data_IF_042474895362
#
_entry.id   IF_042474895362
#
_cell.length_a   1.000
_cell.length_b   1.000
_cell.length_c   1.000
_cell.angle_alpha   90.00
_cell.angle_beta   90.00
_cell.angle_gamma   90.00
#
_symmetry.space_group_name_H-M   'P 1'
#
loop_
_entity.id
_entity.type
_entity.pdbx_description
1 polymer ?
#
# COMPACT_ATOMS: atom_id res chain seq x y z
N UNK A 1 -3.92 -7.46 2.70
CA UNK A 1 -5.28 -8.07 3.46
C UNK A 1 -6.55 -7.53 3.99
N UNK A 2 -5.63 -6.34 4.39
CA UNK A 2 -6.61 -5.17 4.34
C UNK A 2 -7.81 -4.34 3.69
N UNK A 3 -6.88 -4.01 2.16
CA UNK A 3 -7.07 -3.57 1.15
C UNK A 3 -8.29 -4.19 0.50
N UNK A 4 -7.88 -5.89 0.60
CA UNK A 4 -9.02 -6.67 -0.85
C UNK A 4 -10.36 -6.60 0.11
N UNK A 5 -10.64 -6.17 1.65
CA UNK A 5 -11.65 -5.86 2.02
C UNK A 5 -12.15 -5.20 1.86
N UNK A 6 -11.73 -3.68 1.88
CA UNK A 6 -12.56 -2.03 1.49
C UNK A 6 -12.93 -2.55 -0.38
N UNK A 7 -11.98 -3.31 -1.02
CA UNK A 7 -11.92 -3.18 -2.46
C UNK A 7 -13.28 -4.33 -2.73
N UNK A 8 -14.35 -5.25 -2.37
CA UNK A 8 -15.36 -5.70 -2.60
C UNK A 8 -16.48 -4.93 -2.25
N UNK A 9 -16.60 -3.42 -1.48
CA UNK A 9 -17.40 -3.19 -0.79
C UNK A 9 -18.74 -2.76 -2.30
N UNK A 10 -19.72 -2.93 -1.88
CA UNK A 10 -20.98 -2.78 -2.97
C UNK A 10 -21.14 -3.19 -4.03
N UNK A 11 -21.76 -4.55 -4.06
CA UNK A 11 -22.74 -5.43 -4.59
C UNK A 11 -23.31 -5.70 -3.94
N UNK A 12 -24.86 -5.95 -4.17
CA UNK A 12 -25.86 -6.61 -3.08
C UNK A 12 -25.60 -7.94 -3.53
N UNK A 13 -25.92 -9.24 -2.97
CA UNK A 13 -26.54 -10.14 -3.38
C UNK A 13 -27.31 -10.43 -4.56
N UNK A 14 -28.75 -9.88 -4.53
CA UNK A 14 -29.43 -10.02 -5.63
C UNK A 14 -28.69 -9.49 -6.63
N UNK A 15 -27.90 -8.45 -6.87
CA UNK A 15 -27.28 -8.01 -8.18
C UNK A 15 -26.00 -8.76 -8.63
N UNK A 16 -25.34 -10.06 -7.75
CA UNK A 16 -24.63 -10.90 -7.98
C UNK A 16 -25.37 -12.08 -8.53
N UNK A 17 -26.77 -12.34 -7.55
CA UNK A 17 -27.27 -13.84 -8.48
C UNK A 17 -27.82 -13.31 -9.83
N UNK A 18 -28.50 -11.62 -10.21
CA UNK A 18 -29.08 -11.70 -11.36
C UNK A 18 -27.75 -11.61 -12.25
N UNK A 19 -26.38 -11.37 -12.16
CA UNK A 19 -25.29 -11.26 -13.23
C UNK A 19 -25.21 -12.54 -13.38
N UNK A 20 -25.17 -13.80 -12.25
CA UNK A 20 -24.82 -15.21 -11.92
C UNK A 20 -25.62 -15.83 -13.11
N UNK A 21 -26.85 -15.77 -13.47
CA UNK A 21 -27.98 -16.34 -14.05
C UNK A 21 -27.79 -15.62 -15.54
N UNK A 22 -27.57 -14.49 -15.52
CA UNK A 22 -27.60 -13.55 -16.86
C UNK A 22 -26.27 -14.41 -17.40
N UNK A 23 -25.12 -14.55 -17.01
CA UNK A 23 -23.61 -15.09 -17.58
C UNK A 23 -24.48 -16.94 -17.78
N UNK A 24 -24.54 -17.57 -16.86
CA UNK A 24 -25.40 -18.86 -17.39
C UNK A 24 -25.97 -18.72 -18.26
N UNK A 25 -26.74 -17.90 -18.79
CA UNK A 25 -27.98 -17.97 -19.58
C UNK A 25 -27.32 -17.86 -21.34
N UNK A 26 -25.66 -17.31 -21.21
CA UNK A 26 -25.06 -16.72 -21.88
C UNK A 26 -24.18 -17.62 -22.63
N UNK A 27 -23.80 -18.64 -21.50
CA UNK A 27 -22.25 -19.91 -21.68
C UNK A 27 -22.13 -20.29 -22.85
N UNK A 28 -23.41 -20.35 -23.24
CA UNK A 28 -23.19 -21.32 -24.90
C UNK A 28 -22.81 -20.54 -25.94
N UNK A 29 -22.59 -19.14 -26.14
CA UNK A 29 -22.18 -17.98 -27.13
C UNK A 29 -20.77 -17.03 -26.36
N UNK A 30 -19.92 -18.06 -25.73
CA UNK A 30 -18.73 -16.63 -25.31
C UNK A 30 -17.76 -15.76 -26.31
N UNK A 31 -17.61 -16.20 -27.40
CA UNK A 31 -17.61 -15.65 -28.33
C UNK A 31 -18.09 -14.49 -28.87
N UNK A 32 -19.31 -14.45 -28.83
CA UNK A 32 -20.59 -13.49 -29.69
C UNK A 32 -21.06 -12.64 -28.62
N UNK A 33 -21.17 -13.31 -27.45
CA UNK A 33 -21.50 -12.31 -26.25
C UNK A 33 -20.87 -12.44 -25.11
N UNK A 34 -21.12 -11.16 -24.68
CA UNK A 34 -20.06 -10.75 -23.38
C UNK A 34 -21.34 -10.46 -22.39
N UNK A 35 -20.89 -10.52 -21.32
CA UNK A 35 -22.21 -10.32 -19.86
C UNK A 35 -21.23 -9.41 -19.10
N UNK A 36 -20.81 -8.33 -18.72
CA UNK A 36 -20.50 -7.19 -17.89
C UNK A 36 -21.23 -7.06 -16.83
N UNK A 37 -20.75 -6.82 -15.08
CA UNK A 37 -21.02 -6.47 -14.10
C UNK A 37 -20.26 -5.44 -14.13
N UNK A 38 -21.64 -4.58 -13.30
CA UNK A 38 -21.13 -3.01 -13.37
C UNK A 38 -20.35 -2.36 -14.19
N UNK A 39 -20.70 -2.42 -15.35
CA UNK A 39 -19.70 -1.38 -16.80
C UNK A 39 -19.90 -0.29 -16.67
N UNK A 40 -19.33 1.05 -16.85
CA UNK A 40 -19.67 2.19 -17.40
C UNK A 40 -19.05 2.84 -18.48
N UNK A 41 -17.94 1.70 -19.02
CA UNK A 41 -17.20 2.18 -20.11
C UNK A 41 -18.23 2.10 -21.66
N UNK A 42 -19.19 1.62 -21.66
CA UNK A 42 -20.09 1.10 -22.83
C UNK A 42 -21.24 2.28 -22.77
N UNK A 43 -21.64 2.50 -21.84
CA UNK A 43 -22.84 3.47 -21.28
C UNK A 43 -22.33 4.99 -20.22
N UNK A 44 -21.57 5.20 -20.28
CA UNK A 44 -20.99 6.60 -19.61
C UNK A 44 -21.40 6.47 -17.53
N UNK A 45 -22.77 5.55 -17.34
CA UNK A 45 -23.12 5.59 -16.22
C UNK A 45 -23.09 4.06 -16.15
N UNK A 46 -22.64 3.25 -14.73
CA UNK A 46 -22.68 2.11 -13.94
C UNK A 46 -23.94 1.46 -14.06
N UNK A 47 -23.84 0.43 -14.78
CA UNK A 47 -25.53 -0.50 -14.91
C UNK A 47 -24.94 -1.71 -13.93
N UNK A 48 -25.85 -2.71 -13.28
CA UNK A 48 -25.44 -3.58 -12.34
C UNK A 48 -25.29 -4.59 -13.57
N UNK A 49 -25.83 -4.44 -14.69
CA UNK A 49 -25.42 -5.71 -15.78
C UNK A 49 -25.55 -5.63 -16.87
N UNK A 50 -24.40 -5.76 -17.99
CA UNK A 50 -24.54 -5.04 -19.29
C UNK A 50 -24.21 -6.20 -20.05
N UNK A 51 -25.22 -6.61 -20.97
CA UNK A 51 -24.96 -7.57 -22.06
C UNK A 51 -24.56 -7.06 -23.12
N UNK A 52 -23.64 -7.33 -23.75
CA UNK A 52 -22.86 -6.72 -25.19
C UNK A 52 -22.84 -7.93 -25.93
N UNK A 53 -23.76 -7.66 -27.70
CA UNK A 53 -23.96 -8.68 -28.92
C UNK A 53 -22.86 -8.15 -29.68
N UNK A 54 -21.46 -8.67 -29.86
CA UNK A 54 -20.64 -8.23 -30.67
C UNK A 54 -20.71 -8.42 -32.20
N UNK A 55 -21.97 -8.18 -33.02
CA UNK A 55 -22.15 -8.95 -33.95
C UNK A 55 -22.49 -8.16 -35.30
N UNK A 56 -22.80 -6.84 -35.06
CA UNK A 56 -23.04 -6.26 -36.24
C UNK A 56 -21.60 -4.31 -35.84
N UNK A 57 -22.09 -3.48 -36.46
CA UNK A 57 -21.05 -2.64 -37.28
C UNK A 57 -21.49 -1.85 -35.93
N UNK A 58 -22.69 -1.77 -35.20
CA UNK A 58 -22.86 -1.32 -34.14
C UNK A 58 -23.65 -2.53 -32.77
N UNK A 59 -22.66 -2.38 -31.87
CA UNK A 59 -23.08 -3.54 -30.93
C UNK A 59 -24.66 -3.11 -30.38
N UNK A 60 -25.35 -4.29 -30.13
CA UNK A 60 -26.96 -4.41 -29.10
C UNK A 60 -26.31 -4.84 -27.92
N UNK A 61 -26.80 -3.87 -27.01
CA UNK A 61 -26.79 -3.93 -25.70
C UNK A 61 -27.89 -4.18 -24.80
N UNK A 62 -28.15 -4.94 -24.03
CA UNK A 62 -29.12 -4.69 -22.94
C UNK A 62 -28.61 -4.33 -21.71
N UNK A 63 -29.78 -3.53 -20.75
CA UNK A 63 -29.49 -3.18 -19.74
C UNK A 63 -30.10 -4.19 -18.34
N UNK A 64 -29.33 -4.53 -17.07
CA UNK A 64 -30.35 -4.76 -16.25
C UNK A 64 -29.79 -3.93 -15.18
N UNK A 65 -30.37 -3.54 -14.33
CA UNK A 65 -30.56 -3.58 -12.75
C UNK A 65 -31.03 -3.59 -11.46
N UNK A 66 -30.25 -3.45 -10.49
CA UNK A 66 -31.45 -4.20 -9.35
C UNK A 66 -31.90 -3.08 -8.31
N UNK A 67 -32.71 -2.10 -8.02
CA UNK A 67 -32.47 -1.56 -7.03
C UNK A 67 -33.03 -2.08 -5.44
N UNK A 68 -32.42 -1.80 -4.73
CA UNK A 68 -32.58 -1.73 -3.19
C UNK A 68 -33.07 -1.15 -2.63
N UNK A 69 -34.10 -0.68 -1.61
CA UNK A 69 -34.74 0.11 -1.22
C UNK A 69 -34.35 0.83 -0.36
N UNK A 70 -33.48 0.18 0.74
CA UNK A 70 -32.01 0.98 1.48
C UNK A 70 -31.39 1.51 0.73
N UNK A 71 -31.27 1.83 -0.31
CA UNK A 71 -30.15 2.60 -1.92
C UNK A 71 -30.83 3.96 -2.30
N UNK A 72 -31.88 3.36 -3.01
CA UNK A 72 -32.54 3.94 -3.53
C UNK A 72 -33.91 5.01 -3.02
N UNK A 73 -33.50 6.08 -2.32
CA UNK A 73 -34.43 6.62 -1.36
C UNK A 73 -34.83 8.13 -2.45
N UNK A 74 -33.86 8.37 -3.30
CA UNK A 74 -34.02 9.30 -4.29
C UNK A 74 -34.13 9.33 -5.84
N UNK A 75 -35.30 9.39 -5.83
CA UNK A 75 -36.05 8.85 -7.47
C UNK A 75 -34.81 9.67 -8.40
N UNK A 76 -34.37 11.21 -8.34
CA UNK A 76 -33.92 12.15 -9.76
C UNK A 76 -32.82 11.30 -10.12
N UNK A 77 -31.93 10.71 -9.40
CA UNK A 77 -30.58 9.61 -10.19
C UNK A 77 -31.35 8.69 -10.97
N UNK A 78 -32.20 8.00 -10.54
CA UNK A 78 -33.78 6.62 -11.06
C UNK A 78 -33.54 7.35 -12.76
N UNK A 79 -34.43 8.42 -12.61
CA UNK A 79 -34.83 9.07 -13.99
C UNK A 79 -33.66 9.30 -14.87
N UNK A 80 -32.55 9.89 -14.09
CA UNK A 80 -31.53 10.34 -15.02
C UNK A 80 -31.01 8.95 -15.70
N UNK A 81 -30.87 7.90 -14.98
CA UNK A 81 -30.55 6.84 -15.60
C UNK A 81 -31.42 6.22 -16.41
N UNK A 82 -32.65 6.10 -16.36
CA UNK A 82 -33.71 5.92 -17.23
C UNK A 82 -33.44 6.67 -18.91
N UNK A 83 -33.29 8.25 -18.55
CA UNK A 83 -33.69 8.73 -19.74
C UNK A 83 -31.62 8.56 -20.23
N UNK A 84 -30.86 8.03 -19.80
CA UNK A 84 -29.50 7.59 -20.51
C UNK A 84 -29.73 6.69 -21.35
N UNK A 85 -30.67 5.25 -20.90
CA UNK A 85 -30.88 3.98 -21.12
C UNK A 85 -31.50 4.84 -22.78
N UNK A 86 -32.94 5.18 -22.43
CA UNK A 86 -33.35 5.88 -24.02
C UNK A 86 -32.58 6.67 -24.67
N UNK A 87 -31.74 7.39 -24.29
CA UNK A 87 -31.04 8.64 -25.33
C UNK A 87 -30.02 7.55 -25.72
N UNK A 88 -29.34 6.20 -25.39
CA UNK A 88 -28.61 5.17 -26.11
C UNK A 88 -28.91 4.18 -27.19
N UNK A 89 -31.01 4.41 -26.63
CA UNK A 89 -31.57 3.15 -27.32
C UNK A 89 -31.15 1.85 -26.85
N UNK A 90 -30.90 1.87 -26.00
CA UNK A 90 -30.87 0.40 -25.29
C UNK A 90 -31.93 -0.30 -24.26
N UNK A 91 -32.56 -1.29 -24.51
CA UNK A 91 -33.61 -1.72 -23.81
C UNK A 91 -33.38 -1.98 -22.84
N UNK A 92 -33.76 -1.38 -21.58
CA UNK A 92 -33.47 -1.47 -20.29
C UNK A 92 -34.33 -2.41 -19.10
N UNK A 93 -33.96 -3.09 -18.29
CA UNK A 93 -35.14 -3.78 -17.11
C UNK A 93 -34.60 -3.11 -16.02
N UNK A 94 -35.80 -3.07 -15.11
CA UNK A 94 -34.91 -2.72 -13.49
C UNK A 94 -35.91 -3.49 -12.99
N UNK A 95 -34.95 -4.37 -11.84
CA UNK A 95 -35.97 -5.29 -10.95
C UNK A 95 -35.83 -4.32 -9.59
N UNK A 96 -37.37 -3.61 -9.05
CA UNK A 96 -37.26 -2.89 -7.93
C UNK A 96 -37.75 -3.34 -6.85
N UNK A 97 -37.21 -3.37 -5.68
CA UNK A 97 -37.86 -3.64 -4.19
C UNK A 97 -38.68 -2.62 -4.05
N UNK A 98 -40.09 -3.57 -3.10
CA UNK A 98 -41.40 -2.92 -3.15
C UNK A 98 -41.24 -1.36 -2.44
N UNK A 99 -40.03 -0.68 -1.34
CA UNK A 99 -39.82 -0.23 -0.70
C UNK A 99 -39.25 1.24 -1.45
N UNK A 100 -38.35 0.84 -2.74
CA UNK A 100 -38.31 1.82 -3.30
C UNK A 100 -39.22 3.00 -4.23
N UNK A 101 -38.59 4.29 -3.96
CA UNK A 101 -39.99 5.43 -4.74
C UNK A 101 -40.86 4.81 -5.87
N UNK A 102 -41.73 4.85 -5.85
CA UNK A 102 -42.45 4.97 -7.19
C UNK A 102 -42.06 5.32 -8.52
N UNK A 103 -41.37 4.63 -9.32
CA UNK A 103 -41.20 5.30 -10.60
C UNK A 103 -41.58 4.83 -11.89
N UNK A 104 -42.57 5.58 -12.14
CA UNK A 104 -43.27 5.26 -13.50
C UNK A 104 -42.92 5.75 -14.66
N UNK A 105 -42.68 5.00 -15.21
CA UNK A 105 -41.58 5.02 -16.43
C UNK A 105 -42.09 3.53 -17.68
N UNK A 106 -43.25 4.47 -18.63
CA UNK A 106 -43.71 2.72 -19.46
C UNK A 106 -42.35 2.46 -20.59
N UNK A 107 -41.74 3.81 -20.56
CA UNK A 107 -40.34 3.13 -21.42
C UNK A 107 -39.58 2.13 -20.89
N UNK A 108 -39.43 1.92 -19.46
CA UNK A 108 -38.37 1.06 -18.60
C UNK A 108 -39.47 -0.39 -18.13
N UNK A 109 -38.43 -1.66 -18.75
CA UNK A 109 -39.32 -2.51 -18.08
C UNK A 109 -39.02 -2.76 -16.47
N UNK A 110 -40.28 -2.47 -15.85
CA UNK A 110 -40.01 -2.58 -14.18
C UNK A 110 -40.49 -4.22 -13.27
N UNK A 111 -39.73 -4.74 -12.99
CA UNK A 111 -40.37 -5.99 -12.56
C UNK A 111 -40.18 -6.04 -10.71
N UNK A 112 -41.30 -5.57 -9.65
CA UNK A 112 -41.59 -5.30 -8.67
C UNK A 112 -41.14 -6.95 -7.59
N UNK A 113 -40.20 -6.81 -6.86
CA UNK A 113 -39.90 -8.10 -6.01
C UNK A 113 -40.41 -7.23 -4.65
N UNK A 114 -41.64 -8.16 -4.14
CA UNK A 114 -42.26 -8.20 -2.78
C UNK A 114 -42.18 -8.24 -1.73
N UNK A 115 -41.08 -9.38 -1.43
CA UNK A 115 -40.68 -9.37 0.09
C UNK A 115 -39.31 -9.01 0.17
N UNK A 116 -38.41 -8.00 1.31
CA UNK A 116 -37.97 -7.76 1.99
C UNK A 116 -36.72 -8.75 2.84
N UNK A 117 -37.64 -10.01 2.99
CA UNK A 117 -36.48 -10.41 3.97
C UNK A 117 -35.45 -11.32 3.32
N UNK A 118 -34.46 -10.92 3.84
CA UNK A 118 -33.06 -11.61 3.85
C UNK A 118 -33.05 -13.59 3.13
N UNK A 119 -34.51 -13.52 3.41
CA UNK A 119 -34.34 -15.32 3.50
C UNK A 119 -35.53 -15.45 2.17
N UNK A 120 -36.12 -14.94 1.96
CA UNK A 120 -36.88 -14.90 0.67
C UNK A 120 -36.67 -15.05 -0.62
N UNK A 121 -35.89 -16.20 -1.20
CA UNK A 121 -34.82 -16.46 -2.34
C UNK A 121 -35.73 -16.47 -3.16
N UNK A 122 -37.24 -17.31 -2.75
CA UNK A 122 -38.10 -17.52 -3.84
C UNK A 122 -38.72 -16.27 -4.92
N UNK A 123 -38.66 -15.13 -4.26
CA UNK A 123 -39.19 -14.04 -4.51
C UNK A 123 -37.91 -14.05 -5.77
N UNK A 124 -36.84 -13.40 -5.18
CA UNK A 124 -35.94 -13.29 -5.87
C UNK A 124 -35.65 -14.37 -7.48
N UNK A 125 -35.67 -15.46 -7.10
CA UNK A 125 -36.00 -16.15 -8.12
C UNK A 125 -36.62 -16.15 -9.07
N UNK A 126 -37.76 -15.79 -8.36
CA UNK A 126 -38.91 -15.14 -9.95
C UNK A 126 -38.41 -14.44 -10.22
N UNK A 127 -37.83 -12.95 -9.54
CA UNK A 127 -37.40 -11.99 -10.41
C UNK A 127 -36.03 -12.37 -11.40
N UNK A 128 -35.45 -12.74 -11.36
CA UNK A 128 -34.35 -13.46 -12.07
C UNK A 128 -35.52 -14.05 -13.34
N UNK A 129 -36.11 -15.12 -12.76
CA UNK A 129 -36.70 -15.64 -14.35
C UNK A 129 -37.59 -14.91 -15.47
N UNK A 130 -38.38 -13.68 -14.77
CA UNK A 130 -39.05 -12.63 -14.99
C UNK A 130 -37.76 -11.93 -15.85
N UNK A 131 -36.82 -11.58 -15.98
CA UNK A 131 -35.62 -11.05 -15.81
C UNK A 131 -34.98 -11.47 -17.05
N UNK A 132 -35.08 -13.45 -17.01
CA UNK A 132 -34.37 -13.69 -18.03
C UNK A 132 -35.68 -14.03 -19.38
N UNK A 133 -36.96 -14.16 -19.10
CA UNK A 133 -38.07 -14.00 -20.00
C UNK A 133 -37.86 -12.67 -20.84
N UNK A 134 -37.87 -11.40 -19.92
CA UNK A 134 -37.94 -10.46 -20.61
C UNK A 134 -36.66 -10.16 -21.51
N UNK A 135 -35.50 -10.73 -21.47
CA UNK A 135 -34.12 -10.73 -22.21
C UNK A 135 -34.40 -11.81 -23.17
N UNK A 136 -35.42 -12.78 -23.25
CA UNK A 136 -35.74 -13.66 -24.77
C UNK A 136 -36.41 -13.06 -25.18
N UNK A 137 -37.40 -12.67 -24.88
CA UNK A 137 -38.29 -11.56 -25.37
C UNK A 137 -37.57 -10.26 -26.70
N UNK A 138 -36.84 -9.37 -25.41
CA UNK A 138 -35.81 -8.05 -26.75
C UNK A 138 -34.94 -9.04 -27.17
N UNK A 139 -34.50 -9.96 -27.21
CA UNK A 139 -33.48 -10.94 -28.56
C UNK A 139 -34.45 -11.52 -29.81
N UNK A 140 -35.83 -12.14 -29.15
CA UNK A 140 -36.65 -12.08 -30.30
C UNK A 140 -36.82 -11.15 -31.07
N UNK A 141 -37.79 -9.66 -30.96
CA UNK A 141 -38.11 -8.62 -31.13
C UNK A 141 -36.72 -7.99 -32.17
N UNK A 142 -35.15 -8.02 -31.48
CA UNK A 142 -34.32 -7.37 -32.39
C UNK A 142 -33.26 -7.99 -33.58
N UNK A 143 -33.75 -9.53 -33.95
CA UNK A 143 -33.03 -10.33 -34.91
C UNK A 143 -31.86 -10.33 -34.72
N UNK A 144 -31.19 -10.06 -33.29
CA UNK A 144 -29.48 -10.52 -33.42
C UNK A 144 -28.82 -11.60 -33.20
N UNK A 145 -29.60 -12.34 -33.07
CA UNK A 145 -29.19 -13.85 -33.14
C UNK A 145 -30.21 -14.74 -34.41
N UNK A 146 -29.45 -15.36 -35.19
CA UNK A 146 -30.34 -16.46 -36.30
C UNK A 146 -30.87 -17.25 -35.03
N UNK A 147 -31.88 -17.63 -36.25
CA UNK A 147 -33.16 -18.08 -35.96
C UNK A 147 -32.48 -19.46 -35.06
N UNK A 148 -31.78 -20.27 -35.75
CA UNK A 148 -30.61 -21.39 -35.20
C UNK A 148 -30.34 -20.91 -33.54
N UNK A 149 -29.94 -20.37 -33.53
CA UNK A 149 -29.05 -19.74 -32.46
C UNK A 149 -29.91 -18.84 -31.66
N UNK A 150 -30.95 -18.24 -31.87
CA UNK A 150 -32.45 -18.10 -31.01
C UNK A 150 -32.95 -19.23 -30.72
N UNK A 151 -32.99 -20.64 -31.37
CA UNK A 151 -33.90 -21.61 -30.97
C UNK A 151 -33.08 -22.48 -29.98
N UNK A 152 -31.92 -22.23 -29.64
CA UNK A 152 -30.77 -22.65 -29.02
C UNK A 152 -30.90 -21.89 -27.89
N UNK A 153 -30.49 -20.93 -27.50
CA UNK A 153 -30.55 -19.92 -26.48
C UNK A 153 -32.20 -20.04 -25.86
N UNK A 154 -33.08 -20.43 -26.71
CA UNK A 154 -34.82 -20.99 -25.90
C UNK A 154 -34.71 -21.87 -25.11
N UNK A 155 -34.06 -22.98 -25.91
CA UNK A 155 -33.93 -24.53 -25.22
C UNK A 155 -33.11 -24.07 -24.03
N UNK A 156 -31.93 -23.15 -24.21
CA UNK A 156 -31.38 -23.35 -22.99
C UNK A 156 -31.81 -22.54 -21.86
N UNK A 157 -31.93 -21.85 -22.29
CA UNK A 157 -33.25 -20.57 -21.13
C UNK A 157 -34.19 -21.26 -20.02
N UNK A 158 -34.86 -22.44 -21.08
CA UNK A 158 -35.87 -23.58 -19.63
C UNK A 158 -34.85 -24.22 -18.72
N UNK A 159 -33.69 -24.27 -19.17
CA UNK A 159 -32.85 -25.20 -18.42
C UNK A 159 -32.31 -24.53 -17.63
N UNK A 160 -31.81 -23.12 -17.83
CA UNK A 160 -31.67 -22.02 -16.71
C UNK A 160 -32.35 -21.57 -16.04
N UNK A 161 -33.46 -21.37 -16.79
CA UNK A 161 -34.65 -20.84 -15.26
C UNK A 161 -35.04 -22.19 -14.71
N UNK A 162 -35.22 -23.39 -14.90
CA UNK A 162 -35.52 -24.66 -13.83
C UNK A 162 -34.29 -24.51 -12.88
N UNK A 163 -33.14 -24.13 -13.32
CA UNK A 163 -31.64 -23.99 -12.42
C UNK A 163 -31.64 -23.31 -11.66
N UNK A 164 -32.32 -21.95 -11.28
CA UNK A 164 -32.69 -20.79 -10.52
C UNK A 164 -32.57 -21.42 -8.91
N UNK A 165 -31.86 -21.14 -8.55
CA UNK A 165 -32.07 -21.49 -7.01
C UNK A 165 -30.57 -20.79 -5.72
N UNK A 166 -30.78 -19.29 -5.48
CA UNK A 166 -30.19 -18.44 -5.28
C UNK A 166 -29.89 -18.82 -3.94
N UNK A 167 -30.79 -19.39 -3.08
CA UNK A 167 -30.32 -19.91 -2.24
C UNK A 167 -29.20 -20.73 -2.25
N UNK A 168 -29.36 -21.92 -2.62
CA UNK A 168 -28.81 -22.92 -2.64
C UNK A 168 -27.18 -22.41 -3.73
N UNK A 169 -26.99 -21.73 -4.38
CA UNK A 169 -26.00 -20.71 -5.55
C UNK A 169 -25.10 -20.14 -4.68
N UNK A 170 -25.75 -19.44 -3.44
CA UNK A 170 -24.91 -18.14 -2.29
C UNK A 170 -23.59 -18.28 -2.70
N UNK A 171 -23.08 -19.27 -2.29
CA UNK A 171 -21.43 -19.51 -1.72
C UNK A 171 -20.68 -19.69 -2.90
N UNK A 172 -21.21 -20.12 -4.55
CA UNK A 172 -20.73 -20.15 -5.84
C UNK A 172 -21.06 -19.18 -6.30
N UNK A 173 -22.26 -18.44 -6.31
CA UNK A 173 -22.47 -16.72 -6.79
C UNK A 173 -21.40 -16.12 -6.15
N UNK A 174 -21.59 -16.00 -4.91
CA UNK A 174 -20.29 -15.13 -4.54
C UNK A 174 -18.99 -15.01 -4.59
N UNK A 175 -18.44 -16.55 -4.70
CA UNK A 175 -17.06 -17.02 -4.98
C UNK A 175 -16.68 -16.32 -6.58
N UNK A 176 -17.94 -16.66 -7.61
CA UNK A 176 -17.07 -16.42 -8.99
C UNK A 176 -17.50 -14.88 -9.19
N UNK A 177 -18.40 -13.82 -8.51
CA UNK A 177 -18.10 -13.01 -8.75
C UNK A 177 -17.19 -11.98 -7.99
N UNK A 178 -16.71 -12.73 -7.04
CA UNK A 178 -15.04 -11.63 -6.63
C UNK A 178 -14.00 -11.97 -7.44
N UNK A 179 -14.16 -12.93 -8.09
CA UNK A 179 -12.72 -13.73 -9.06
C UNK A 179 -13.43 -12.82 -10.63
N UNK A 180 -14.34 -12.46 -11.04
CA UNK A 180 -14.82 -11.60 -12.42
C UNK A 180 -14.64 -10.20 -11.97
N UNK A 181 -15.08 -9.48 -11.15
CA UNK A 181 -14.59 -8.49 -10.60
C UNK A 181 -12.70 -7.98 -10.24
N UNK A 182 -12.29 -8.92 -9.56
CA UNK A 182 -11.01 -8.93 -9.90
C UNK A 182 -10.04 -9.11 -11.27
N UNK A 183 -10.71 -10.18 -11.87
CA UNK A 183 -10.25 -9.86 -12.94
C UNK A 183 -10.64 -8.73 -14.16
N UNK A 184 -11.38 -8.42 -13.83
CA UNK A 184 -12.03 -7.28 -14.91
C UNK A 184 -11.15 -5.50 -14.38
N UNK A 185 -11.04 -6.03 -13.03
CA UNK A 185 -9.91 -4.75 -12.69
C UNK A 185 -8.72 -4.49 -12.75
N UNK A 186 -8.04 -5.92 -12.70
CA UNK A 186 -6.90 -6.27 -13.38
C UNK A 186 -7.00 -5.78 -15.11
N UNK A 187 -7.46 -5.84 -15.65
CA UNK A 187 -7.55 -5.00 -17.29
C UNK A 187 -7.49 -3.89 -17.18
N UNK A 188 -8.58 -3.18 -16.30
CA UNK A 188 -8.85 -1.71 -16.22
C UNK A 188 -7.11 -1.04 -15.60
N UNK A 189 -6.35 -1.64 -14.64
CA UNK A 189 -5.26 -1.72 -14.13
C UNK A 189 -4.35 -1.58 -15.42
N UNK A 190 -4.24 -2.62 -16.07
CA UNK A 190 -3.05 -3.30 -17.13
C UNK A 190 -3.42 -2.45 -18.53
N UNK A 191 -4.60 -2.03 -18.57
CA UNK A 191 -5.21 -0.79 -19.52
C UNK A 191 -4.25 0.43 -19.35
N UNK A 192 -4.91 1.11 -17.91
CA UNK A 192 -4.28 2.41 -17.19
C UNK A 192 -2.88 2.48 -17.77
N UNK A 193 -1.94 1.24 -16.78
CA UNK A 193 -0.78 1.06 -17.28
C UNK A 193 -0.08 1.51 -18.82
N UNK A 194 -0.68 0.86 -19.54
CA UNK A 194 -0.30 0.86 -21.53
C UNK A 194 -0.70 2.34 -21.80
N UNK A 195 -1.46 3.27 -20.75
CA UNK A 195 -2.01 4.73 -21.61
C UNK A 195 -1.03 5.22 -20.69
N UNK A 196 -0.06 5.11 -19.69
CA UNK A 196 0.43 5.94 -19.09
C UNK A 196 1.74 5.97 -19.61
N UNK A 197 2.25 4.59 -20.23
CA UNK A 197 3.72 4.21 -20.59
C UNK A 197 3.72 4.55 -22.11
N UNK A 198 2.19 5.10 -23.04
CA UNK A 198 2.35 5.55 -24.45
C UNK A 198 2.95 6.69 -23.95
N UNK A 199 1.82 7.41 -22.68
CA UNK A 199 2.20 9.47 -22.61
C UNK A 199 3.45 9.40 -22.44
N UNK A 200 3.99 8.60 -21.46
CA UNK A 200 5.53 9.24 -21.01
C UNK A 200 6.61 8.90 -22.44
N UNK A 201 6.52 7.65 -23.33
CA UNK A 201 7.10 7.34 -24.35
C UNK A 201 7.03 8.33 -25.04
N UNK A 202 5.91 8.95 -25.30
CA UNK A 202 5.62 10.10 -26.51
C UNK A 202 6.34 11.89 -25.43
N UNK A 203 6.46 11.70 -24.30
CA UNK A 203 7.06 12.69 -23.72
C UNK A 203 8.59 12.53 -23.30
N UNK A 204 9.25 11.65 -23.95
CA UNK A 204 10.44 10.89 -23.16
C UNK A 204 11.42 11.74 -22.88
N UNK A 205 11.93 13.12 -23.35
CA UNK A 205 12.65 14.21 -22.48
C UNK A 205 12.48 14.80 -21.35
N UNK A 206 10.52 14.89 -21.35
CA UNK A 206 10.83 15.23 -19.57
C UNK A 206 10.12 14.30 -18.75
N UNK A 207 10.07 13.08 -19.13
CA UNK A 207 10.10 12.30 -18.55
C UNK A 207 11.43 11.44 -17.98
N UNK A 208 12.13 12.24 -17.01
CA UNK A 208 13.45 12.27 -16.51
C UNK A 208 13.22 11.78 -15.07
N UNK A 209 12.87 13.13 -14.50
CA UNK A 209 13.01 13.14 -12.91
C UNK A 209 11.32 13.86 -12.41
N UNK A 210 10.75 12.96 -10.91
CA UNK A 210 9.90 13.37 -10.78
C UNK A 210 9.29 14.99 -10.82
N UNK A 211 9.96 15.98 -10.57
CA UNK A 211 10.13 17.46 -10.74
C UNK A 211 9.60 17.81 -12.25
N UNK A 212 10.69 17.11 -13.02
CA UNK A 212 10.56 17.46 -14.44
C UNK A 212 9.20 17.02 -15.42
N UNK A 213 8.84 16.14 -14.54
CA UNK A 213 7.66 15.24 -15.05
C UNK A 213 6.42 16.28 -14.69
N UNK A 214 6.51 16.44 -13.40
CA UNK A 214 5.40 16.96 -12.72
C UNK A 214 5.36 18.27 -13.45
N UNK A 215 6.11 19.29 -13.35
CA UNK A 215 6.09 20.91 -13.93
C UNK A 215 5.61 20.67 -15.43
N UNK A 216 6.04 19.55 -16.17
CA UNK A 216 5.64 19.45 -17.78
C UNK A 216 4.46 19.11 -17.82
N UNK A 217 3.98 17.97 -16.57
CA UNK A 217 2.69 17.52 -17.05
C UNK A 217 1.29 18.35 -16.44
N UNK A 218 1.59 19.57 -15.62
CA UNK A 218 0.73 20.19 -15.34
C UNK A 218 0.22 21.28 -16.10
N UNK A 219 1.23 21.54 -17.11
CA UNK A 219 1.75 22.59 -18.04
C UNK A 219 0.55 22.23 -19.15
N UNK A 220 0.56 20.61 -19.24
CA UNK A 220 -0.18 19.87 -20.55
C UNK A 220 -1.29 19.45 -20.30
N UNK A 221 -1.89 19.07 -19.04
CA UNK A 221 -2.97 18.57 -18.41
C UNK A 221 -2.73 17.07 -18.15
N UNK A 222 -1.41 16.61 -18.41
CA UNK A 222 -1.16 15.39 -18.27
C UNK A 222 -1.37 14.12 -16.59
N UNK A 223 -1.51 13.29 -16.47
CA UNK A 223 -1.31 12.23 -15.38
C UNK A 223 -0.02 13.04 -14.60
N UNK A 224 0.38 13.27 -13.20
CA UNK A 224 1.66 13.54 -12.91
C UNK A 224 1.99 11.81 -12.32
N UNK A 225 3.09 12.27 -11.56
CA UNK A 225 4.48 11.39 -11.20
C UNK A 225 3.90 10.50 -10.10
N UNK A 226 2.82 10.85 -9.31
CA UNK A 226 2.22 9.79 -8.14
C UNK A 226 1.68 8.72 -9.00
N UNK A 227 0.98 8.88 -9.91
CA UNK A 227 0.12 7.82 -10.93
C UNK A 227 1.28 6.89 -11.27
N UNK A 228 1.85 7.41 -11.81
CA UNK A 228 3.27 6.36 -11.98
C UNK A 228 3.52 5.75 -11.18
N UNK A 229 4.34 6.68 -9.92
CA UNK A 229 4.61 5.61 -8.52
C UNK A 229 3.21 4.95 -8.47
N UNK A 230 2.27 4.73 -7.96
CA UNK A 230 0.71 4.14 -7.88
C UNK A 230 0.78 2.87 -8.88
N UNK A 231 0.86 3.34 -9.86
CA UNK A 231 0.74 2.13 -10.92
C UNK A 231 1.97 0.98 -10.85
N UNK A 232 3.34 1.68 -10.95
CA UNK A 232 4.83 1.29 -11.19
C UNK A 232 5.30 0.62 -9.94
N UNK A 233 4.77 0.97 -8.85
CA UNK A 233 5.43 1.24 -7.74
C UNK A 233 6.35 2.04 -7.14
N UNK A 234 7.39 1.91 -8.04
CA UNK A 234 8.22 3.45 -8.07
C UNK A 234 8.63 4.15 -9.02
N UNK A 235 9.43 5.37 -9.13
CA UNK A 235 9.73 5.98 -10.04
C UNK A 235 10.85 5.54 -10.75
N UNK A 236 11.59 4.79 -10.79
CA UNK A 236 12.93 4.27 -11.12
C UNK A 236 12.10 2.83 -11.72
N UNK A 237 10.90 1.91 -11.71
CA UNK A 237 10.65 1.34 -12.20
C UNK A 237 9.94 2.27 -13.51
N UNK A 238 8.86 2.60 -13.39
CA UNK A 238 8.33 3.37 -14.33
C UNK A 238 9.14 4.01 -15.17
N UNK A 239 10.35 4.72 -14.99
CA UNK A 239 11.42 4.63 -16.32
C UNK A 239 12.11 3.69 -17.02
N UNK A 240 12.50 2.44 -15.99
CA UNK A 240 12.77 1.15 -17.14
C UNK A 240 11.59 0.88 -17.59
N UNK A 241 10.38 0.77 -17.28
CA UNK A 241 9.12 0.30 -18.68
C UNK A 241 9.00 1.10 -19.70
N UNK A 242 9.29 2.63 -19.40
CA UNK A 242 9.05 2.87 -20.57
C UNK A 242 10.73 2.77 -21.35
N UNK A 243 11.45 2.31 -20.69
CA UNK A 243 12.55 2.28 -21.82
C UNK A 243 14.45 3.45 -21.93
N UNK A 244 13.60 4.29 -20.44
CA UNK A 244 14.45 5.51 -19.90
C UNK A 244 15.82 4.65 -19.32
N UNK A 245 16.69 4.71 -19.53
CA UNK A 245 17.84 4.83 -18.98
C UNK A 245 17.92 5.07 -17.53
N UNK A 246 18.47 4.56 -16.77
CA UNK A 246 18.06 5.07 -14.97
C UNK A 246 19.15 5.78 -15.06
N UNK A 247 18.47 6.99 -14.52
CA UNK A 247 19.55 8.41 -14.18
C UNK A 247 20.61 7.97 -13.47
N UNK A 248 20.55 7.26 -12.40
CA UNK A 248 21.32 6.34 -11.16
C UNK A 248 22.84 5.34 -12.18
N UNK A 249 22.12 4.64 -12.89
CA UNK A 249 23.22 3.82 -13.60
C UNK A 249 24.26 5.10 -14.83
N UNK A 250 23.28 6.28 -15.09
CA UNK A 250 24.32 7.32 -15.93
C UNK A 250 25.51 7.85 -14.95
N UNK A 251 24.98 8.29 -13.67
CA UNK A 251 25.78 9.31 -12.65
C UNK A 251 27.13 7.97 -12.54
N UNK A 252 26.54 6.60 -12.49
CA UNK A 252 27.53 5.33 -11.58
C UNK A 252 28.37 5.47 -13.20
N UNK A 253 28.19 5.51 -13.77
CA UNK A 253 28.95 5.51 -15.43
C UNK A 253 29.85 6.82 -15.59
N UNK A 254 29.28 7.96 -15.39
CA UNK A 254 30.15 8.65 -15.58
C UNK A 254 31.21 9.15 -14.33
N UNK A 255 30.49 8.47 -12.95
CA UNK A 255 31.57 8.36 -11.84
C UNK A 255 32.56 7.73 -11.69
N UNK A 256 32.46 6.86 -12.54
CA UNK A 256 33.44 5.02 -12.69
C UNK A 256 34.75 6.10 -13.67
N UNK A 257 33.90 6.70 -15.26
CA UNK A 257 35.02 7.53 -16.00
C UNK A 257 35.60 8.87 -15.53
N UNK A 258 35.09 9.36 -14.49
CA UNK A 258 35.51 10.58 -13.86
C UNK A 258 36.37 9.78 -13.21
N UNK A 259 36.53 8.67 -12.28
CA UNK A 259 37.47 8.17 -11.35
C UNK A 259 38.66 7.61 -12.44
N UNK A 260 38.74 7.05 -14.00
CA UNK A 260 39.67 6.69 -14.95
C UNK A 260 40.31 7.37 -14.83
N UNK A 261 39.62 8.97 -15.48
CA UNK A 261 40.36 10.71 -15.55
C UNK A 261 41.02 10.83 -14.69
N UNK A 262 40.69 10.84 -13.35
CA UNK A 262 41.59 10.92 -11.86
C UNK A 262 42.43 10.13 -11.02
N UNK A 263 42.70 9.03 -11.38
CA UNK A 263 42.91 7.63 -10.72
C UNK A 263 43.98 7.85 -10.29
N UNK A 264 45.24 8.72 -10.11
CA UNK A 264 46.34 9.10 -9.46
C UNK A 264 45.81 9.63 -7.72
N UNK A 265 44.49 10.47 -8.06
CA UNK A 265 43.44 10.79 -6.77
C UNK A 265 42.95 10.40 -5.63
N UNK A 266 42.73 9.30 -6.82
CA UNK A 266 41.45 8.29 -6.02
C UNK A 266 41.91 7.58 -4.94
N UNK A 267 43.43 7.93 -4.33
CA UNK A 267 43.43 6.81 -2.73
C UNK A 267 43.09 7.09 -1.86
N UNK A 268 41.96 8.34 -1.41
CA UNK A 268 41.70 8.42 0.12
C UNK A 268 40.39 9.61 -0.71
N UNK A 269 39.18 9.47 0.25
CA UNK A 269 37.91 10.49 0.59
C UNK A 269 38.68 11.67 0.27
N UNK A 270 39.57 11.93 1.06
CA UNK A 270 40.13 13.00 1.87
C UNK A 270 41.07 13.79 0.90
N UNK A 271 42.32 12.49 0.22
CA UNK A 271 42.98 13.43 -1.34
C UNK A 271 42.15 13.61 -2.30
N UNK A 272 40.84 13.02 -2.48
CA UNK A 272 40.74 13.23 -3.91
C UNK A 272 39.31 14.61 -3.76
N UNK A 273 39.00 14.30 -2.42
CA UNK A 273 38.31 16.08 -1.99
C UNK A 273 38.98 16.85 -2.33
N UNK A 274 40.08 16.90 -1.60
CA UNK A 274 40.96 17.76 -2.13
C UNK A 274 41.43 18.56 -3.47
N UNK A 275 41.74 17.66 -3.96
CA UNK A 275 42.63 17.60 -5.25
C UNK A 275 40.90 18.19 -6.13
N UNK A 276 39.82 17.73 -5.90
CA UNK A 276 38.42 18.63 -7.04
C UNK A 276 38.54 19.97 -5.81
N UNK A 277 38.58 20.28 -5.00
CA UNK A 277 38.51 21.76 -4.59
C UNK A 277 39.76 22.80 -5.55
N UNK A 278 40.91 22.00 -5.51
CA UNK A 278 42.09 22.58 -5.99
C UNK A 278 41.97 22.48 -7.79
N UNK A 279 41.07 21.59 -8.54
CA UNK A 279 41.15 21.86 -9.98
C UNK A 279 39.38 22.85 -10.17
N UNK A 280 38.91 23.14 -9.58
CA UNK A 280 37.62 24.08 -9.30
C UNK A 280 37.12 23.66 -11.23
N UNK A 281 36.93 22.42 -11.12
CA UNK A 281 35.80 22.06 -12.40
C UNK A 281 34.72 21.74 -11.96
N UNK A 282 33.52 22.66 -12.45
CA UNK A 282 32.04 22.43 -12.14
C UNK A 282 31.52 21.04 -13.23
N UNK A 283 32.26 20.42 -13.88
CA UNK A 283 31.81 19.58 -14.41
C UNK A 283 31.95 18.10 -13.99
N UNK A 284 32.61 18.31 -12.70
CA UNK A 284 33.23 16.93 -11.78
C UNK A 284 32.15 16.63 -10.77
N UNK A 285 31.85 15.24 -10.72
CA UNK A 285 30.57 15.24 -9.24
C UNK A 285 31.80 15.36 -7.96
N UNK A 286 31.44 15.60 -7.12
CA UNK A 286 31.85 15.77 -5.75
C UNK A 286 31.92 14.42 -5.20
N UNK A 287 32.81 14.08 -4.37
CA UNK A 287 33.60 12.89 -3.78
C UNK A 287 32.34 12.18 -2.74
N UNK A 288 31.39 13.41 -1.99
CA UNK A 288 30.12 12.96 -1.58
C UNK A 288 29.27 12.63 -2.02
N UNK A 289 29.23 13.23 -3.65
CA UNK A 289 27.93 12.21 -4.67
C UNK A 289 28.13 11.02 -5.21
N UNK A 290 29.92 10.74 -4.76
CA UNK A 290 30.42 9.34 -5.96
C UNK A 290 30.04 8.68 -4.29
N UNK A 291 30.32 8.91 -3.38
CA UNK A 291 30.09 7.87 -2.14
C UNK A 291 28.47 7.83 -1.94
N UNK A 292 28.02 8.87 -2.21
CA UNK A 292 26.28 8.01 -2.13
C UNK A 292 25.92 7.17 -3.05
N UNK A 293 26.57 7.22 -4.38
CA UNK A 293 25.87 6.91 -5.36
C UNK A 293 26.14 4.99 -5.24
N UNK A 294 27.63 4.68 -4.67
CA UNK A 294 28.53 3.92 -4.52
C UNK A 294 28.07 3.26 -2.78
N UNK A 295 27.44 3.86 -1.92
CA UNK A 295 27.50 3.52 -0.70
C UNK A 295 28.98 3.62 0.50
N UNK A 296 30.42 3.43 -0.42
CA UNK A 296 31.28 3.78 0.55
C UNK A 296 32.29 4.10 -0.72
N UNK A 297 33.45 4.82 -0.34
CA UNK A 297 34.61 5.02 -1.17
C UNK A 297 35.32 3.97 -1.40
N UNK A 298 35.33 2.89 -0.86
CA UNK A 298 35.94 1.43 -0.93
C UNK A 298 34.86 0.84 -2.12
N UNK A 299 33.93 0.34 -1.94
CA UNK A 299 32.80 0.22 -3.02
C UNK A 299 33.45 1.37 -4.37
N UNK A 300 33.49 2.19 -4.78
CA UNK A 300 33.77 2.90 -5.58
C UNK A 300 35.27 2.43 -6.29
N UNK A 301 36.47 2.43 -5.09
CA UNK A 301 37.44 2.06 -5.69
C UNK A 301 37.59 0.49 -6.18
N UNK A 302 36.68 0.01 -5.92
CA UNK A 302 36.28 -1.44 -6.28
C UNK A 302 36.03 -1.72 -7.56
N UNK A 303 35.54 -0.88 -7.94
CA UNK A 303 34.38 -1.02 -9.00
C UNK A 303 35.50 -0.21 -10.44
N UNK A 304 36.73 0.42 -10.26
CA UNK A 304 37.81 0.97 -10.55
C UNK A 304 38.91 0.17 -10.67
N UNK A 305 38.56 -0.97 -9.84
CA UNK A 305 39.92 -2.11 -10.31
C UNK A 305 41.15 -1.98 -9.03
N UNK A 306 40.68 -0.68 -8.31
CA UNK A 306 41.80 -0.40 -7.41
C UNK A 306 42.26 -1.10 -6.29
N UNK A 307 43.00 -1.15 -5.71
CA UNK A 307 43.04 -1.64 -4.28
C UNK A 307 42.29 -0.94 -3.18
N UNK A 308 41.37 -1.75 -2.61
CA UNK A 308 40.95 -1.44 -1.20
C UNK A 308 41.63 -1.20 -0.42
N UNK A 309 41.46 -0.96 0.71
CA UNK A 309 42.44 -0.75 2.55
C UNK A 309 41.80 -1.54 2.71
N UNK A 310 42.14 -3.13 3.16
CA UNK A 310 41.53 -3.70 3.99
C UNK A 310 41.96 -3.74 5.35
N UNK A 311 41.40 -2.63 6.38
CA UNK A 311 41.33 -2.51 7.46
C UNK A 311 42.43 -4.05 8.26
N UNK A 312 43.43 -4.01 8.18
CA UNK A 312 44.39 -4.93 9.06
C UNK A 312 43.88 -4.99 10.51
N UNK A 313 42.75 -5.85 10.63
CA UNK A 313 42.39 -6.53 11.60
C UNK A 313 43.76 -6.19 12.84
N UNK A 314 43.57 -5.16 13.41
CA UNK A 314 44.82 -5.40 14.30
C UNK A 314 44.63 -5.80 15.82
N UNK A 315 43.35 -6.49 15.85
CA UNK A 315 42.86 -7.20 17.15
C UNK A 315 42.18 -8.66 16.64
N UNK A 316 42.87 -9.71 16.74
CA UNK A 316 42.10 -10.70 16.74
C UNK A 316 40.63 -10.99 17.46
N UNK A 317 39.71 -11.99 16.82
CA UNK A 317 38.65 -11.98 17.60
C UNK A 317 39.42 -12.78 19.41
N UNK A 318 39.87 -13.62 19.44
CA UNK A 318 39.76 -14.19 20.98
C UNK A 318 40.76 -13.25 21.29
N UNK A 319 41.66 -12.63 21.34
CA UNK A 319 42.42 -11.24 22.01
C UNK A 319 40.91 -10.21 22.50
N UNK A 320 39.84 -10.12 21.63
CA UNK A 320 38.91 -9.31 22.02
C UNK A 320 38.17 -9.81 23.22
N UNK A 321 37.31 -11.00 23.06
CA UNK A 321 37.05 -11.85 23.66
C UNK A 321 37.71 -12.01 25.00
N UNK A 322 38.93 -12.58 24.89
CA UNK A 322 39.51 -12.33 26.78
C UNK A 322 39.95 -11.12 27.23
N UNK A 323 39.92 -9.64 26.55
CA UNK A 323 39.62 -8.72 27.38
C UNK A 323 37.87 -7.94 27.58
N UNK A 324 36.61 -9.21 26.68
CA UNK A 324 35.84 -8.60 27.20
C UNK A 324 35.69 -9.18 28.72
N UNK A 325 36.37 -10.78 28.70
CA UNK A 325 36.23 -11.69 29.83
C UNK A 325 36.88 -10.80 31.50
N UNK A 326 38.31 -10.54 30.94
CA UNK A 326 39.23 -9.72 31.84
C UNK A 326 38.64 -8.71 32.22
N UNK A 327 37.94 -7.48 31.45
CA UNK A 327 37.13 -6.58 32.28
C UNK A 327 35.79 -6.69 32.32
N UNK A 328 35.02 -7.38 32.55
CA UNK A 328 33.73 -7.95 32.54
C UNK A 328 33.06 -6.74 32.82
N UNK A 329 33.20 -6.39 34.14
CA UNK A 329 32.49 -4.95 34.93
C UNK A 329 32.65 -3.85 34.19
N UNK A 330 33.39 -3.66 33.79
CA UNK A 330 33.75 -2.20 32.85
C UNK A 330 32.79 -2.15 31.87
N UNK A 331 32.71 -3.17 30.89
CA UNK A 331 32.58 -3.75 30.18
C UNK A 331 30.79 -3.62 29.74
N UNK A 332 30.19 -3.78 30.86
CA UNK A 332 28.74 -3.30 30.67
C UNK A 332 28.21 -1.71 30.31
N UNK A 333 29.37 -1.10 30.75
CA UNK A 333 28.73 0.42 30.44
C UNK A 333 29.90 0.65 29.05
N UNK A 334 29.33 0.97 27.82
CA UNK A 334 29.97 1.67 26.81
C UNK A 334 30.79 2.65 27.03
N UNK A 335 30.35 3.70 27.61
CA UNK A 335 30.78 4.67 28.09
C UNK A 335 32.47 4.76 29.56
N UNK A 336 31.64 3.66 30.26
CA UNK A 336 33.50 3.56 31.21
C UNK A 336 33.68 2.85 30.42
N UNK A 337 33.76 1.80 29.65
CA UNK A 337 34.82 1.17 28.63
C UNK A 337 35.71 1.82 27.96
N UNK A 338 34.67 2.98 26.85
CA UNK A 338 35.49 3.34 26.51
C UNK A 338 36.62 4.69 26.88
N UNK A 339 36.19 5.20 28.33
CA UNK A 339 37.36 5.79 29.34
C UNK A 339 38.38 5.28 29.61
N UNK A 340 37.93 3.85 29.86
CA UNK A 340 39.32 2.93 30.69
C UNK A 340 39.87 2.36 29.67
N UNK A 341 39.42 2.40 28.20
CA UNK A 341 40.39 1.63 26.97
C UNK A 341 40.91 2.64 26.41
N UNK A 342 40.77 3.99 26.85
CA UNK A 342 41.69 5.17 25.88
C UNK A 342 43.08 5.26 27.02
N UNK A 343 42.63 5.23 28.40
CA UNK A 343 43.66 5.46 29.60
C UNK A 343 44.59 4.00 29.15
N UNK A 344 44.41 3.15 29.18
CA UNK A 344 44.99 1.61 29.02
C UNK A 344 45.47 1.14 27.04
N UNK A 345 45.53 2.24 26.60
CA UNK A 345 45.43 2.10 24.95
C UNK A 345 45.23 0.25 24.79
N UNK A 346 44.02 0.24 25.06
CA UNK A 346 43.06 -1.05 24.40
C UNK A 346 41.76 -0.19 23.64
N UNK A 347 41.36 -1.24 23.29
CA UNK A 347 40.21 -1.28 21.65
C UNK A 347 38.71 -0.37 22.47
N UNK A 348 38.62 0.66 21.88
CA UNK A 348 37.39 1.43 22.03
C UNK A 348 36.18 0.12 21.96
N UNK A 349 34.81 0.69 22.26
CA UNK A 349 33.78 -0.02 21.47
C UNK A 349 32.90 0.14 20.57
N UNK A 350 33.75 0.70 19.52
CA UNK A 350 33.46 0.43 18.22
C UNK A 350 34.16 -0.16 17.53
N UNK A 351 34.97 -0.61 17.46
CA UNK A 351 35.86 -2.15 17.61
C UNK A 351 35.18 -3.07 17.39
N UNK A 352 34.57 -3.29 18.75
CA UNK A 352 33.77 -5.07 19.08
C UNK A 352 32.59 -4.57 18.36
N UNK A 353 31.52 -3.37 18.04
CA UNK A 353 31.08 -3.01 17.34
C UNK A 353 31.05 -3.83 15.88
N UNK A 354 31.94 -3.19 15.17
CA UNK A 354 32.59 -3.65 14.13
C UNK A 354 32.70 -5.40 14.12
N UNK A 355 33.09 -5.84 15.02
CA UNK A 355 33.54 -7.51 14.42
C UNK A 355 32.44 -7.87 15.30
N UNK A 356 31.37 -7.48 15.78
CA UNK A 356 30.14 -8.47 16.62
C UNK A 356 29.21 -7.92 16.01
N UNK A 357 29.11 -6.94 15.35
CA UNK A 357 27.50 -6.41 14.97
C UNK A 357 27.16 -5.17 15.74
N UNK A 358 27.42 -5.70 17.02
CA UNK A 358 26.78 -4.54 18.19
C UNK A 358 27.04 -4.90 19.35
N UNK A 359 27.82 -3.52 20.06
CA UNK A 359 27.92 -3.78 21.80
C UNK A 359 27.01 -4.86 22.54
N UNK A 360 25.88 -5.42 22.17
CA UNK A 360 24.57 -6.50 23.20
C UNK A 360 25.30 -7.92 22.32
N UNK A 361 25.61 -7.90 21.55
CA UNK A 361 25.95 -9.01 21.24
C UNK A 361 28.00 -9.34 21.46
N UNK A 362 28.50 -8.49 21.48
CA UNK A 362 29.41 -8.55 21.92
C UNK A 362 29.43 -8.97 23.75
N UNK A 363 28.65 -8.38 24.48
CA UNK A 363 28.86 -8.46 25.83
C UNK A 363 27.69 -9.67 25.92
N UNK A 364 27.09 -10.20 25.24
CA UNK A 364 26.52 -11.66 24.75
C UNK A 364 27.20 -12.85 25.10
N UNK A 365 28.35 -12.69 24.43
CA UNK A 365 29.40 -13.43 23.81
C UNK A 365 30.50 -13.45 25.67
N UNK A 366 30.81 -12.06 26.11
CA UNK A 366 31.32 -12.01 27.53
C UNK A 366 30.71 -12.38 28.30
N UNK A 367 29.17 -13.38 28.52
CA UNK A 367 28.63 -13.92 29.31
C UNK A 367 27.56 -13.27 29.97
N UNK A 368 27.39 -11.53 29.40
CA UNK A 368 27.00 -10.61 30.16
C UNK A 368 25.24 -10.61 30.12
N UNK A 369 24.78 -10.89 31.36
CA UNK A 369 23.40 -11.19 30.87
C UNK A 369 22.40 -9.61 30.49
N UNK A 370 21.16 -9.85 29.88
CA UNK A 370 20.74 -8.26 29.68
C UNK A 370 20.38 -7.44 30.72
N UNK A 371 19.92 -8.43 32.25
CA UNK A 371 19.62 -7.63 33.64
C UNK A 371 20.73 -7.27 33.53
N UNK A 372 22.24 -7.86 33.58
CA UNK A 372 23.64 -7.06 33.73
C UNK A 372 23.76 -5.54 33.16
N UNK A 373 23.53 -5.85 31.53
CA UNK A 373 24.14 -4.97 30.43
C UNK A 373 23.35 -3.15 30.79
N UNK A 374 21.94 -3.78 31.48
CA UNK A 374 21.01 -2.02 32.19
C UNK A 374 21.70 -1.64 33.42
N UNK A 375 22.82 -0.80 32.97
CA UNK A 375 22.95 0.47 34.68
C UNK A 375 21.77 0.83 34.77
N UNK A 376 20.74 1.49 34.13
CA UNK A 376 19.99 1.60 34.92
C UNK A 376 18.78 0.89 35.42
N UNK A 377 18.51 1.63 36.42
CA UNK A 377 17.04 0.78 37.85
C UNK A 377 16.23 0.85 36.38
N UNK A 378 15.52 -0.34 36.49
CA UNK A 378 14.55 -0.47 35.84
C UNK A 378 13.11 -0.36 37.09
N UNK A 379 12.35 0.41 36.78
CA UNK A 379 11.35 0.99 38.20
C UNK A 379 9.72 0.62 37.72
N UNK A 380 9.42 -0.32 38.65
CA UNK A 380 8.36 -0.67 38.71
C UNK A 380 6.98 0.01 38.02
N UNK A 381 5.67 -0.46 37.97
CA UNK A 381 4.90 0.86 38.13
C UNK A 381 4.49 1.16 39.59
N UNK A 382 5.03 0.60 40.69
CA UNK A 382 4.31 0.57 42.08
C UNK A 382 5.36 1.34 42.37
N UNK A 383 6.53 0.96 42.20
CA UNK A 383 7.53 1.96 42.89
C UNK A 383 7.68 3.17 42.24
N UNK A 384 7.44 3.83 40.87
CA UNK A 384 7.38 4.98 40.36
C UNK A 384 6.19 5.38 41.15
N UNK A 385 5.01 5.48 41.40
CA UNK A 385 3.87 5.44 42.35
C UNK A 385 4.33 5.97 43.63
N UNK A 386 4.78 5.04 44.33
CA UNK A 386 5.74 5.46 45.69
C UNK A 386 6.80 6.05 45.75
N UNK A 387 7.36 6.17 45.01
CA UNK A 387 8.04 7.64 44.90
C UNK A 387 7.62 8.47 44.83
N UNK A 388 6.77 8.84 43.43
CA UNK A 388 5.78 9.86 43.20
C UNK A 388 4.88 10.41 44.61
N UNK A 389 4.00 9.60 45.02
CA UNK A 389 3.48 9.63 46.84
C UNK A 389 4.44 10.35 47.72
N UNK A 390 5.80 9.95 47.81
CA UNK A 390 6.55 10.18 49.13
C UNK A 390 7.08 11.64 48.58
N UNK A 391 7.02 12.27 47.41
CA UNK A 391 7.51 13.21 47.27
C UNK A 391 6.44 13.94 46.43
N UNK A 392 5.43 14.42 46.93
CA UNK A 392 4.30 14.69 46.21
C UNK A 392 4.37 16.59 45.86
N UNK A 393 4.64 17.16 46.67
CA UNK A 393 5.06 18.43 46.73
C UNK A 393 6.15 18.52 45.36
N UNK A 394 6.87 17.86 44.96
CA UNK A 394 7.60 18.21 44.21
C UNK A 394 7.54 17.49 42.81
N UNK A 395 6.06 16.81 42.68
CA UNK A 395 5.60 16.47 41.26
C UNK A 395 4.88 17.13 40.76
N UNK A 396 4.51 18.08 40.12
CA UNK A 396 4.04 19.14 40.29
C UNK A 396 3.91 19.25 38.13
N UNK A 397 5.40 19.66 38.20
CA UNK A 397 6.26 19.75 36.75
C UNK A 397 6.72 18.96 36.21
N UNK A 398 7.23 18.46 34.94
CA UNK A 398 8.69 17.76 34.65
C UNK A 398 9.64 18.65 34.94
N UNK A 399 9.46 19.85 34.69
CA UNK A 399 10.73 21.09 34.82
C UNK A 399 11.21 21.22 36.30
N UNK A 400 10.25 20.89 37.38
CA UNK A 400 10.00 21.06 38.99
C UNK A 400 10.27 19.34 39.48
N UNK A 401 9.86 18.50 38.43
CA UNK A 401 10.71 17.05 38.92
C UNK A 401 12.36 17.02 38.36
N UNK A 402 12.20 17.58 37.42
CA UNK A 402 13.34 17.30 37.12
C UNK A 402 14.38 17.78 37.84
N UNK A 403 14.52 19.32 38.21
CA UNK A 403 15.24 20.07 39.11
C UNK A 403 15.62 19.43 40.51
N UNK A 404 14.18 19.01 41.55
CA UNK A 404 14.63 18.26 42.27
C UNK A 404 15.07 16.73 42.21
N UNK A 405 15.13 15.60 41.21
CA UNK A 405 16.11 14.79 40.91
C UNK A 405 17.26 15.26 40.87
N UNK A 406 17.71 16.48 40.34
CA UNK A 406 19.05 16.66 40.25
C UNK A 406 19.56 17.29 41.60
N UNK A 407 18.57 17.90 42.34
CA UNK A 407 18.92 18.14 43.57
C UNK A 407 19.21 16.94 44.54
N UNK A 408 18.63 16.37 44.34
CA UNK A 408 18.32 14.54 45.50
C UNK A 408 19.75 14.07 45.24
N UNK A 409 19.93 13.77 43.69
CA UNK A 409 21.04 13.48 43.36
C UNK A 409 22.41 14.09 43.83
N UNK A 410 22.40 15.34 44.38
CA UNK A 410 23.90 15.63 44.60
C UNK A 410 23.74 15.88 46.03
N UNK A 411 22.47 16.17 47.32
CA UNK A 411 22.78 16.03 48.19
C UNK A 411 22.43 14.45 49.32
N UNK A 412 21.74 13.70 48.59
CA UNK A 412 21.77 12.48 49.22
C UNK A 412 21.75 11.45 48.24
N UNK A 413 22.81 10.40 47.68
CA UNK A 413 23.18 9.92 47.15
C UNK A 413 22.76 8.78 47.45
N UNK A 414 21.82 8.20 48.43
CA UNK A 414 21.04 6.90 48.67
C UNK A 414 19.64 7.24 48.32
N UNK A 415 18.86 7.90 48.11
CA UNK A 415 17.69 7.96 47.24
C UNK A 415 17.65 8.54 45.98
N UNK A 416 17.56 7.16 45.52
CA UNK A 416 17.48 7.11 43.63
C UNK A 416 15.81 7.67 43.52
N UNK A 417 15.66 8.66 42.78
CA UNK A 417 14.78 9.23 42.20
C UNK A 417 14.24 9.19 40.73
N UNK A 418 13.69 8.70 40.26
CA UNK A 418 13.11 8.50 38.69
C UNK A 418 13.47 10.05 37.83
N UNK A 419 13.90 10.25 36.68
CA UNK A 419 14.08 11.35 35.59
C UNK A 419 12.25 11.62 35.54
N UNK A 420 11.68 12.40 35.34
CA UNK A 420 10.84 12.66 34.57
C UNK A 420 10.25 11.75 33.19
N UNK A 421 11.12 11.79 32.22
CA UNK A 421 10.88 10.63 31.42
C UNK A 421 10.50 9.49 31.69
N UNK A 422 10.76 8.72 32.81
CA UNK A 422 10.30 7.71 32.74
C UNK A 422 8.69 7.85 33.34
N UNK A 423 8.70 8.58 34.00
CA UNK A 423 7.20 8.76 34.36
C UNK A 423 6.38 8.72 32.79
N UNK A 424 6.74 9.52 32.04
CA UNK A 424 5.97 10.36 31.51
C UNK A 424 6.02 9.01 30.00
N UNK A 425 6.70 8.11 30.14
CA UNK A 425 6.79 7.20 29.23
C UNK A 425 5.96 6.05 29.63
N UNK A 426 5.97 5.61 31.13
CA UNK A 426 5.31 4.25 31.44
C UNK A 426 3.92 4.61 31.52
N UNK A 427 3.60 6.03 31.81
CA UNK A 427 2.34 6.12 32.05
C UNK A 427 1.57 7.13 30.70
N UNK A 428 1.86 6.91 29.38
CA UNK A 428 1.54 7.88 28.73
C UNK A 428 1.54 9.34 28.64
N UNK A 429 2.05 9.94 29.30
CA UNK A 429 2.77 11.34 29.02
C UNK A 429 2.31 11.84 30.64
N UNK A 430 2.86 13.01 30.56
CA UNK A 430 2.96 13.42 32.14
C UNK A 430 1.96 13.65 32.97
N UNK A 431 1.39 14.61 32.50
CA UNK A 431 -0.40 14.38 33.15
C UNK A 431 -0.78 13.65 33.56
N UNK A 432 -1.15 12.52 32.23
CA UNK A 432 -1.80 10.98 32.56
C UNK A 432 -0.95 10.47 33.86
N UNK A 433 0.10 10.43 33.93
CA UNK A 433 1.40 10.08 34.97
C UNK A 433 0.50 10.70 36.53
N UNK A 434 0.54 12.16 36.63
CA UNK A 434 -0.54 12.91 37.76
C UNK A 434 -1.69 12.35 37.98
N UNK A 435 -2.55 11.85 37.11
CA UNK A 435 -3.84 11.35 37.10
C UNK A 435 -4.19 10.23 37.96
N UNK A 436 -3.39 9.42 37.07
CA UNK A 436 -2.96 8.10 37.47
C UNK A 436 -2.73 7.87 39.38
N UNK A 437 -1.40 8.60 38.98
CA UNK A 437 -0.70 8.62 40.37
C UNK A 437 -1.56 8.87 41.54
N UNK A 438 -2.55 10.12 41.33
CA UNK A 438 -3.31 11.29 42.89
C UNK A 438 -4.55 10.84 42.28
N UNK A 439 -5.57 10.77 41.36
CA UNK A 439 -6.55 10.61 41.01
C UNK A 439 -6.97 11.73 40.56
N UNK A 440 -6.17 13.10 40.21
CA UNK A 440 -6.59 14.11 39.84
C UNK A 440 -7.35 14.42 38.42
N UNK A 441 -8.34 14.61 38.47
CA UNK A 441 -9.31 14.87 37.30
C UNK A 441 -8.93 15.87 36.14
#
# INVERSE_FOLDING_TARGET
>A
MKEIKEFFKGTSFPEQALFYYTRMLFEIFPKKIKVRNRDKLITGSEFDVVIIFNNVKKPYVLLLEYDGAGWHKDIEEDIEKNNLAVKLSYPFCRVREKACPKLKDERIYSIIRGSYSSRDYDDLNRCIVKAIDWIIAQLKSSNVLSKSEFRRLLIHSFEVKKSVDTLYDMEIISELIKNVVYHQKMQEIEYKKAQLIDTAKKNMEYFTSVRNWDEFADKNNLSKSHMYIYYFGSWSKALEVVGQKNIEEIKRKMAIEQGYETIDFVKSYATYKKYLEELNREDFMSARAIVKLFGSWNNFKKELGLDTYTYQESYSTNYLIELMLKYKDLFKNSSKWNKFAKENKLPNAHVYIRRFGSMDKAKEIAGISKQDRNTHKRWTTDELITVACQFKEHFTTMEKWGSFHKKMKTTNAQILIPFPSIYQKRFGGWENAKKIIFGER
#
